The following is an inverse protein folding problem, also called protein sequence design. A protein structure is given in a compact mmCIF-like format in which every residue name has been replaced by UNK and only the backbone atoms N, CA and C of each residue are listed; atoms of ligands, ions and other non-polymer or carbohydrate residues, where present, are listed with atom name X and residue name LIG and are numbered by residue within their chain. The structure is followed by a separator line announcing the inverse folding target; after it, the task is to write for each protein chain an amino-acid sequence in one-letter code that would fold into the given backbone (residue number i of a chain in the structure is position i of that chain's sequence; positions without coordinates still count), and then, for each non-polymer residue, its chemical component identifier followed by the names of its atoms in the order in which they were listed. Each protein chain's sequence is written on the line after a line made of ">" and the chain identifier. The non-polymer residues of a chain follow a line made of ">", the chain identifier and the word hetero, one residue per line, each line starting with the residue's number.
data_IF_582589603981
#
_entry.id   IF_582589603981
#
_cell.length_a   1.000
_cell.length_b   1.000
_cell.length_c   1.000
_cell.angle_alpha   90.00
_cell.angle_beta   90.00
_cell.angle_gamma   90.00
#
_symmetry.space_group_name_H-M   'P 1'
#
loop_
_entity.id
_entity.type
_entity.pdbx_description
1 polymer ?
#
# COMPACT_ATOMS: atom_id res chain seq x y z
N UNK A 1 15.71 6.67 -7.98
CA UNK A 1 14.47 5.78 -7.03
C UNK A 1 14.62 4.34 -8.09
N UNK A 2 14.88 3.05 -7.20
CA UNK A 2 14.85 1.86 -7.69
C UNK A 2 13.11 2.03 -7.92
N UNK A 3 12.67 0.98 -9.12
CA UNK A 3 11.95 0.71 -9.60
C UNK A 3 10.62 0.24 -8.42
N UNK A 4 11.41 -0.47 -7.31
CA UNK A 4 10.55 -0.90 -5.69
C UNK A 4 9.72 -0.15 -5.12
N UNK A 5 10.81 1.06 -4.43
CA UNK A 5 10.62 2.45 -4.19
C UNK A 5 9.91 3.20 -4.54
N UNK A 6 10.01 3.15 -5.62
CA UNK A 6 8.77 3.59 -7.14
C UNK A 6 7.45 3.13 -6.83
N UNK A 7 7.40 1.92 -7.03
CA UNK A 7 6.15 1.18 -6.27
C UNK A 7 5.40 1.18 -5.49
N UNK A 8 6.22 0.73 -3.83
CA UNK A 8 5.97 1.63 -3.09
C UNK A 8 5.33 2.68 -2.50
N UNK A 9 6.10 3.89 -2.96
CA UNK A 9 5.45 5.10 -2.90
C UNK A 9 3.98 5.18 -3.74
N UNK A 10 4.27 4.75 -4.77
CA UNK A 10 2.51 4.71 -5.66
C UNK A 10 1.75 4.25 -5.31
N UNK A 11 2.14 2.93 -4.27
CA UNK A 11 1.20 2.36 -3.21
C UNK A 11 0.29 3.07 -1.60
N UNK A 12 1.64 3.73 -1.38
CA UNK A 12 1.19 4.55 -0.68
C UNK A 12 0.58 5.21 -0.72
N UNK A 13 0.08 6.07 -1.71
CA UNK A 13 -0.31 7.20 -2.37
C UNK A 13 -1.61 6.80 -2.52
N UNK A 14 -2.21 5.62 -3.01
CA UNK A 14 -3.42 4.83 -3.14
C UNK A 14 -4.15 4.71 -2.01
N UNK A 15 -3.25 4.01 -1.86
CA UNK A 15 -3.95 3.86 -0.16
C UNK A 15 -4.45 5.03 1.05
N UNK A 16 -3.56 6.00 0.87
CA UNK A 16 -3.69 7.32 1.54
C UNK A 16 -5.17 7.95 0.49
N UNK A 17 -5.25 7.94 -0.44
CA UNK A 17 -6.45 8.26 -1.37
C UNK A 17 -7.60 7.82 -0.86
N UNK A 18 -7.49 6.24 -0.54
CA UNK A 18 -8.58 5.48 -0.43
C UNK A 18 -8.84 5.40 1.49
N UNK A 19 -8.32 6.17 1.93
CA UNK A 19 -8.59 6.22 3.21
C UNK A 19 -9.35 7.45 3.94
N UNK A 20 -8.84 8.67 2.69
CA UNK A 20 -9.51 9.86 3.08
C UNK A 20 -11.22 10.01 2.08
N UNK A 21 -10.72 8.84 1.24
CA UNK A 21 -12.67 8.63 0.49
C UNK A 21 -13.34 7.99 1.47
N UNK A 22 -12.89 6.78 2.15
CA UNK A 22 -13.24 6.38 3.04
C UNK A 22 -13.91 7.51 4.40
N UNK A 23 -12.82 7.72 4.59
CA UNK A 23 -13.06 8.89 6.04
C UNK A 23 -14.02 9.70 5.37
N UNK A 24 -14.19 10.10 4.64
CA UNK A 24 -14.73 10.94 4.06
C UNK A 24 -16.37 11.49 3.91
N UNK A 25 -16.62 9.63 2.32
CA UNK A 25 -17.74 9.27 2.23
C UNK A 25 -18.84 8.75 3.20
N UNK A 26 -17.97 7.35 4.20
CA UNK A 26 -18.61 6.30 4.99
C UNK A 26 -18.81 6.88 6.63
N UNK A 27 -18.00 7.61 6.95
CA UNK A 27 -17.65 7.67 8.38
C UNK A 27 -17.87 9.50 8.43
N UNK A 28 -18.05 10.04 7.44
CA UNK A 28 -18.01 11.27 7.52
C UNK A 28 -17.09 12.67 8.48
N UNK A 29 -16.06 11.89 8.72
CA UNK A 29 -14.75 12.13 9.16
C UNK A 29 -13.39 11.78 8.95
N UNK A 30 -12.48 12.42 8.76
CA UNK A 30 -10.88 11.84 8.12
C UNK A 30 -10.13 11.48 9.38
N UNK A 31 -10.08 10.40 9.64
CA UNK A 31 -9.26 9.36 11.05
C UNK A 31 -7.44 9.61 10.65
N UNK A 32 -7.08 10.39 10.49
CA UNK A 32 -5.32 10.79 10.21
C UNK A 32 -4.69 9.66 10.51
N UNK A 33 -4.86 8.81 11.77
CA UNK A 33 -4.31 7.63 12.09
C UNK A 33 -4.41 6.50 11.46
N UNK A 34 -5.61 6.70 11.00
CA UNK A 34 -5.83 5.83 9.88
C UNK A 34 -5.47 5.82 8.50
N UNK A 35 -5.11 7.41 7.95
CA UNK A 35 -4.76 7.40 7.20
C UNK A 35 -2.74 6.96 6.92
N UNK A 36 -1.96 7.59 7.63
CA UNK A 36 -0.89 7.33 7.99
C UNK A 36 -0.76 5.99 8.33
N UNK A 37 -1.41 5.12 8.89
CA UNK A 37 -1.37 3.43 9.15
C UNK A 37 -1.54 2.89 7.73
N UNK A 38 -2.59 3.53 7.01
CA UNK A 38 -2.31 2.51 5.70
C UNK A 38 -1.83 3.27 4.70
N UNK A 39 -1.34 4.55 4.61
CA UNK A 39 0.13 4.48 3.77
C UNK A 39 1.39 3.68 4.44
N UNK A 40 1.58 3.79 5.29
CA UNK A 40 2.49 3.07 6.09
C UNK A 40 2.14 1.55 5.39
N UNK A 41 1.47 0.99 5.61
CA UNK A 41 0.92 -0.22 5.24
C UNK A 41 1.18 -0.94 3.98
N UNK A 42 0.60 0.11 3.13
CA UNK A 42 0.30 -0.31 1.78
C UNK A 42 2.02 0.71 0.90
N UNK A 43 2.63 1.08 1.60
CA UNK A 43 4.24 1.12 1.21
C UNK A 43 4.85 0.08 1.46
N UNK A 44 4.97 -0.57 3.34
CA UNK A 44 5.68 -2.09 3.55
C UNK A 44 4.98 -3.03 2.51
N UNK A 45 4.19 -3.74 2.40
CA UNK A 45 2.90 -4.33 1.22
C UNK A 45 4.20 -4.19 -0.21
N UNK A 46 3.72 -3.20 -0.66
CA UNK A 46 4.32 -3.60 -2.12
C UNK A 46 5.70 -3.72 -2.03
N UNK A 47 6.87 -2.73 -0.89
CA UNK A 47 8.00 -2.69 -1.12
C UNK A 47 8.69 -4.40 -0.17
N UNK A 48 8.12 -5.32 0.28
CA UNK A 48 8.49 -6.17 0.93
C UNK A 48 7.99 -7.51 0.47
N UNK A 49 6.62 -6.91 0.65
CA UNK A 49 5.39 -8.29 0.42
C UNK A 49 5.17 -8.71 -1.05
N UNK A 50 5.07 -7.93 -1.47
CA UNK A 50 4.79 -8.43 -2.76
C UNK A 50 5.86 -8.96 -3.96
N UNK A 51 7.33 -8.20 -3.98
CA UNK A 51 8.31 -8.99 -4.51
C UNK A 51 8.66 -10.14 -3.79
N UNK A 52 8.43 -10.46 -2.55
CA UNK A 52 8.40 -12.34 -2.37
C UNK A 52 7.67 -13.24 -2.69
N UNK A 53 6.26 -12.67 -2.77
CA UNK A 53 5.15 -13.37 -3.17
C UNK A 53 5.54 -13.55 -5.10
N UNK A 54 5.63 -12.32 -5.59
CA UNK A 54 6.11 -13.02 -7.05
C UNK A 54 7.54 -14.01 -7.03
N UNK A 55 8.14 -13.95 -6.27
CA UNK A 55 9.52 -14.55 -6.39
C UNK A 55 8.83 -16.39 -5.70
N UNK A 56 7.93 -16.52 -4.72
CA UNK A 56 7.28 -17.82 -4.49
C UNK A 56 6.78 -18.24 -5.65
N UNK A 57 5.85 -17.82 -6.05
CA UNK A 57 4.80 -17.83 -7.53
C UNK A 57 5.61 -18.20 -8.88
N UNK A 58 7.03 -17.66 -8.88
CA UNK A 58 7.90 -18.15 -9.54
C UNK A 58 8.73 -19.25 -9.42
N UNK A 59 8.87 -19.63 -8.16
CA UNK A 59 9.24 -20.96 -8.09
C UNK A 59 8.53 -22.20 -8.24
N UNK A 60 7.39 -22.12 -7.76
CA UNK A 60 5.97 -23.30 -8.73
C UNK A 60 6.07 -23.80 -9.37
N UNK A 61 6.56 -22.67 -10.72
CA UNK A 61 6.50 -23.21 -12.15
C UNK A 61 7.99 -23.51 -12.88
N UNK A 62 8.67 -23.69 -11.58
CA UNK A 62 9.75 -24.78 -12.28
C UNK A 62 10.23 -25.90 -12.07
#
# INVERSE_FOLDING_TARGET
>A
MSKRTKDGMISAIVFAVVAILFGYFIYGEIIWSTVIGLMIGGFISWYFIIPKINKMGRKDKL
#
